data_IF_878486026435
#
_entry.id   IF_878486026435
#
_cell.length_a   1.000
_cell.length_b   1.000
_cell.length_c   1.000
_cell.angle_alpha   90.00
_cell.angle_beta   90.00
_cell.angle_gamma   90.00
#
_symmetry.space_group_name_H-M   'P 1'
#
loop_
_entity.id
_entity.type
_entity.pdbx_description
1 polymer ?
#
# COMPACT_ATOMS: atom_id res chain seq x y z
N UNK A 1 -48.88 30.20 19.06
CA UNK A 1 -49.90 30.89 19.79
C UNK A 1 -49.37 31.45 21.24
N UNK A 2 -48.58 32.60 20.99
CA UNK A 2 -48.47 33.51 22.82
C UNK A 2 -47.43 32.77 23.26
N UNK A 3 -46.10 33.74 23.16
CA UNK A 3 -45.65 34.20 24.33
C UNK A 3 -45.58 34.65 25.69
N UNK A 4 -44.82 34.42 26.62
CA UNK A 4 -44.93 34.61 28.18
C UNK A 4 -43.26 35.23 28.34
N UNK A 5 -43.44 36.46 28.48
CA UNK A 5 -42.14 36.72 28.99
C UNK A 5 -42.45 37.59 30.12
N UNK A 6 -40.82 37.06 31.37
CA UNK A 6 -41.11 37.63 32.39
C UNK A 6 -39.88 38.33 32.49
N UNK A 7 -40.27 40.00 32.84
CA UNK A 7 -39.49 41.36 32.82
C UNK A 7 -39.80 41.68 34.18
N UNK A 8 -38.57 42.21 34.81
CA UNK A 8 -38.18 43.07 35.95
C UNK A 8 -37.70 42.17 37.10
N UNK A 9 -37.01 42.64 38.10
CA UNK A 9 -35.58 43.69 38.09
C UNK A 9 -34.91 43.08 39.26
N UNK A 10 -33.79 44.21 38.88
CA UNK A 10 -32.91 45.17 40.08
C UNK A 10 -32.44 43.73 41.84
N UNK A 11 -31.35 43.83 41.73
CA UNK A 11 -30.51 44.14 42.74
C UNK A 11 -30.58 43.77 44.00
N UNK A 12 -29.88 42.67 44.67
CA UNK A 12 -29.02 42.59 45.36
C UNK A 12 -27.47 42.54 45.61
N UNK A 13 -26.65 43.12 45.86
CA UNK A 13 -24.98 42.74 45.97
C UNK A 13 -24.74 41.66 46.86
N UNK A 14 -24.01 40.62 46.43
CA UNK A 14 -23.67 39.84 47.83
C UNK A 14 -22.58 38.97 46.59
N UNK A 15 -21.54 40.10 47.18
CA UNK A 15 -19.94 39.72 46.94
C UNK A 15 -19.60 38.17 47.51
N UNK A 16 -19.00 36.91 46.67
CA UNK A 16 -18.77 35.81 46.75
C UNK A 16 -17.87 35.35 45.76
N UNK A 17 -16.29 34.75 45.75
CA UNK A 17 -15.55 34.70 44.91
C UNK A 17 -15.78 33.17 44.20
N UNK A 18 -15.74 32.86 42.94
CA UNK A 18 -15.61 31.43 42.23
C UNK A 18 -16.45 30.96 41.33
N UNK A 19 -17.21 31.56 41.07
CA UNK A 19 -17.47 31.21 39.39
C UNK A 19 -17.08 31.68 38.75
N UNK A 20 -16.11 30.32 37.93
CA UNK A 20 -16.17 30.35 36.68
C UNK A 20 -16.54 30.63 35.43
N UNK A 21 -15.91 32.28 34.87
CA UNK A 21 -16.78 32.34 33.76
C UNK A 21 -17.23 30.66 32.84
N UNK A 22 -18.42 30.63 32.64
CA UNK A 22 -17.95 29.21 31.54
C UNK A 22 -17.33 30.66 30.04
N UNK A 23 -16.29 29.71 29.66
CA UNK A 23 -15.87 30.83 28.58
C UNK A 23 -16.69 30.15 27.54
N UNK A 24 -17.20 30.96 26.38
CA UNK A 24 -17.42 30.21 24.96
C UNK A 24 -16.56 29.57 25.06
N UNK A 25 -16.82 28.13 24.77
CA UNK A 25 -15.91 27.61 24.06
C UNK A 25 -15.91 28.00 22.56
N UNK A 26 -14.20 28.41 22.50
CA UNK A 26 -13.67 29.24 21.31
C UNK A 26 -14.00 28.03 20.36
N UNK A 27 -14.90 27.92 19.20
CA UNK A 27 -14.51 26.90 17.98
C UNK A 27 -13.31 27.00 18.03
N UNK A 28 -12.47 25.73 18.53
CA UNK A 28 -11.24 25.68 18.30
C UNK A 28 -10.60 25.70 16.53
N UNK A 29 -10.32 26.94 15.95
CA UNK A 29 -9.38 27.17 15.07
C UNK A 29 -8.38 25.73 14.71
N UNK A 30 -8.91 24.69 13.91
CA UNK A 30 -8.15 23.56 13.76
C UNK A 30 -7.12 24.05 12.68
N UNK A 31 -6.00 23.42 13.35
CA UNK A 31 -4.42 24.09 13.17
C UNK A 31 -3.95 23.41 11.52
N UNK A 32 -3.50 24.23 10.97
CA UNK A 32 -2.86 23.88 9.53
C UNK A 32 -2.48 22.49 9.55
N UNK A 33 -2.06 21.79 10.01
CA UNK A 33 -1.78 20.16 10.71
C UNK A 33 -3.04 19.73 10.59
N UNK A 34 -3.78 19.79 11.74
CA UNK A 34 -4.84 19.16 11.89
C UNK A 34 -5.39 18.80 10.27
N UNK A 35 -5.95 19.67 9.66
CA UNK A 35 -6.66 20.02 8.53
C UNK A 35 -6.33 18.99 7.40
N UNK A 36 -4.70 19.19 7.54
CA UNK A 36 -4.34 18.26 6.20
C UNK A 36 -4.34 16.60 7.07
N UNK A 37 -4.42 16.35 8.24
CA UNK A 37 -3.90 15.21 8.41
C UNK A 37 -5.92 14.56 8.21
N UNK A 38 -6.29 15.00 8.67
CA UNK A 38 -8.08 15.22 8.74
C UNK A 38 -8.24 14.84 7.27
N UNK A 39 -7.83 15.52 6.16
CA UNK A 39 -7.87 15.19 4.86
C UNK A 39 -7.31 14.08 4.78
N UNK A 40 -6.16 13.72 4.79
CA UNK A 40 -5.39 12.60 4.35
C UNK A 40 -6.13 10.80 5.16
N UNK A 41 -6.39 11.85 6.33
CA UNK A 41 -8.03 10.46 7.09
C UNK A 41 -9.22 10.36 6.24
N UNK A 42 -9.84 11.57 5.78
CA UNK A 42 -10.55 11.29 4.59
C UNK A 42 -10.60 10.50 3.52
N UNK A 43 -9.35 10.35 2.88
CA UNK A 43 -8.91 9.74 1.25
C UNK A 43 -8.71 8.51 1.66
N UNK A 44 -8.48 8.04 2.65
CA UNK A 44 -8.78 6.81 3.65
C UNK A 44 -7.69 6.48 3.82
N UNK A 45 -6.61 7.11 4.19
CA UNK A 45 -4.93 6.63 4.84
C UNK A 45 -5.21 7.13 6.74
N UNK A 46 -4.66 5.72 6.94
CA UNK A 46 -4.79 5.84 8.70
C UNK A 46 -3.85 6.56 9.45
N UNK A 47 -4.47 7.01 10.92
CA UNK A 47 -4.11 8.14 11.08
C UNK A 47 -2.59 8.52 11.63
N UNK A 48 -1.87 7.41 12.09
CA UNK A 48 -0.78 7.34 12.37
C UNK A 48 0.12 7.40 10.87
N UNK A 49 -0.23 7.25 9.94
CA UNK A 49 0.18 7.44 8.61
C UNK A 49 -0.02 8.89 8.09
N UNK A 50 -1.18 9.44 8.21
CA UNK A 50 -1.04 10.68 7.91
C UNK A 50 -0.33 11.84 9.17
N UNK A 51 -0.44 11.17 9.93
CA UNK A 51 0.83 12.41 10.93
C UNK A 51 2.42 12.40 10.56
N UNK A 52 2.42 11.23 10.22
CA UNK A 52 3.86 10.57 9.57
C UNK A 52 3.93 11.48 7.97
N UNK A 53 3.21 11.85 7.38
CA UNK A 53 3.36 12.29 6.32
C UNK A 53 3.42 13.98 6.34
N UNK A 54 2.23 14.52 7.11
CA UNK A 54 2.62 15.73 7.72
C UNK A 54 4.01 15.94 8.51
N UNK A 55 4.56 15.07 9.45
CA UNK A 55 5.78 15.61 10.01
C UNK A 55 7.11 15.43 8.59
N UNK A 56 6.56 14.72 7.40
CA UNK A 56 7.58 14.67 6.81
C UNK A 56 8.01 15.71 5.99
N UNK A 57 6.42 16.20 5.97
CA UNK A 57 6.42 17.38 4.79
C UNK A 57 6.65 18.57 5.82
N UNK A 58 6.60 18.56 6.77
CA UNK A 58 7.18 20.27 8.12
C UNK A 58 9.07 19.56 8.49
N UNK A 59 9.41 18.52 8.32
CA UNK A 59 11.13 18.00 8.36
C UNK A 59 11.65 19.04 7.07
N UNK A 60 11.05 19.03 5.95
CA UNK A 60 11.00 19.63 4.88
C UNK A 60 10.66 20.85 4.76
N UNK A 61 10.34 21.76 5.82
CA UNK A 61 10.01 23.06 5.48
C UNK A 61 9.06 23.99 5.41
N UNK A 62 7.87 22.92 4.93
CA UNK A 62 6.89 23.39 4.86
C UNK A 62 5.91 23.91 6.68
N UNK A 63 5.32 24.50 6.03
CA UNK A 63 4.34 24.92 7.17
C UNK A 63 3.46 25.60 7.09
N UNK A 64 2.25 25.76 8.07
CA UNK A 64 1.25 26.31 7.88
C UNK A 64 0.07 26.73 7.46
N UNK A 65 -0.65 27.76 6.54
CA UNK A 65 -1.53 26.86 5.50
C UNK A 65 -1.30 26.41 3.73
N UNK A 66 0.72 26.34 3.45
CA UNK A 66 1.33 25.71 2.76
C UNK A 66 1.06 24.40 2.65
N UNK A 67 0.65 23.71 3.98
CA UNK A 67 0.83 21.97 4.02
C UNK A 67 -0.33 21.64 3.30
N UNK A 68 -1.80 22.19 3.92
CA UNK A 68 -2.56 21.59 3.37
C UNK A 68 -2.91 21.77 2.01
N UNK A 69 -2.02 23.19 1.28
CA UNK A 69 -2.11 23.31 -0.45
C UNK A 69 -1.60 22.13 -0.88
N UNK A 70 -0.55 21.45 -0.18
CA UNK A 70 0.95 20.57 -0.80
C UNK A 70 0.28 19.26 -1.03
N UNK A 71 -0.24 18.80 0.09
CA UNK A 71 -1.31 17.59 0.29
C UNK A 71 -1.90 17.58 -0.59
N UNK A 72 -2.92 17.89 -0.52
CA UNK A 72 -4.15 17.94 -1.89
C UNK A 72 -3.21 18.12 -3.06
N UNK A 73 -2.01 18.71 -3.81
CA UNK A 73 -1.96 18.80 -4.56
C UNK A 73 -0.99 17.46 -4.92
N UNK A 74 -0.32 16.94 -3.74
CA UNK A 74 0.11 15.38 -4.45
C UNK A 74 -1.12 14.11 -4.60
N UNK A 75 -2.46 14.18 -3.68
CA UNK A 75 -3.06 13.65 -3.85
C UNK A 75 -4.43 13.84 -5.27
N UNK A 76 -3.21 14.58 -5.95
CA UNK A 76 -3.86 14.49 -7.53
C UNK A 76 -5.77 14.87 -7.46
N UNK A 77 -6.18 14.00 -8.50
CA UNK A 77 -7.52 14.32 -8.51
C UNK A 77 -7.97 12.67 -7.69
N UNK A 78 -7.90 12.56 -6.33
CA UNK A 78 -7.77 11.03 -6.18
C UNK A 78 -9.26 10.16 -6.39
N UNK A 79 -10.53 11.29 -6.26
CA UNK A 79 -11.93 10.89 -6.88
C UNK A 79 -12.12 10.04 -8.18
N UNK A 80 -11.33 10.30 -8.72
CA UNK A 80 -10.78 9.56 -10.20
C UNK A 80 -10.08 8.51 -10.36
N UNK A 81 -9.40 8.72 -8.92
CA UNK A 81 -8.11 7.47 -9.11
C UNK A 81 -6.79 7.86 -9.36
N UNK A 82 -6.77 9.38 -10.00
CA UNK A 82 -5.34 9.90 -9.77
C UNK A 82 -4.36 10.67 -8.72
N UNK A 83 -2.91 9.61 -8.98
CA UNK A 83 -2.41 10.63 -7.96
C UNK A 83 -0.78 10.79 -8.58
N UNK A 84 -0.55 12.13 -7.93
CA UNK A 84 0.46 12.84 -8.18
C UNK A 84 1.38 13.05 -7.00
N UNK A 85 1.84 11.43 -6.73
CA UNK A 85 2.95 11.06 -5.57
C UNK A 85 2.59 11.26 -4.15
N UNK A 86 1.29 11.23 -3.97
CA UNK A 86 1.00 11.21 -2.21
C UNK A 86 1.00 9.90 -2.24
N UNK A 87 0.97 8.69 -2.56
CA UNK A 87 0.88 7.13 -2.52
C UNK A 87 2.64 6.57 -2.47
N UNK A 88 3.70 7.35 -3.34
CA UNK A 88 4.85 7.01 -2.66
C UNK A 88 5.48 8.04 -1.57
N UNK A 89 4.76 8.94 -1.44
CA UNK A 89 5.14 9.66 -0.10
C UNK A 89 4.73 8.95 0.86
N UNK A 90 3.70 8.42 1.00
CA UNK A 90 2.64 7.52 1.67
C UNK A 90 3.30 6.76 2.26
N UNK A 91 4.04 5.40 1.32
CA UNK A 91 4.78 4.59 1.07
C UNK A 91 6.28 4.63 2.19
N UNK A 92 6.80 5.56 1.25
CA UNK A 92 8.46 5.90 2.13
C UNK A 92 7.98 6.19 3.46
N UNK A 93 6.81 7.22 3.90
CA UNK A 93 6.65 7.40 5.53
C UNK A 93 6.25 5.96 6.13
N UNK A 94 5.74 5.19 5.68
CA UNK A 94 5.17 4.35 6.11
C UNK A 94 6.48 2.94 5.95
N UNK A 95 7.51 3.03 5.82
CA UNK A 95 8.49 2.36 5.53
C UNK A 95 9.22 2.94 6.46
N UNK A 96 9.45 4.31 6.90
CA UNK A 96 9.93 4.54 7.91
C UNK A 96 10.04 4.62 8.83
N UNK A 97 8.38 4.86 9.21
CA UNK A 97 7.69 4.37 10.98
C UNK A 97 8.00 2.73 11.14
N UNK A 98 7.92 1.94 9.92
CA UNK A 98 8.14 0.49 10.29
C UNK A 98 9.75 0.41 10.56
N UNK A 99 10.46 0.82 10.57
CA UNK A 99 11.97 0.68 10.40
C UNK A 99 11.76 1.56 12.13
N UNK A 100 11.20 2.34 12.51
CA UNK A 100 11.33 2.73 13.76
C UNK A 100 10.31 2.18 15.20
N UNK A 101 9.79 1.26 14.14
CA UNK A 101 8.73 0.30 15.07
C UNK A 101 9.80 -0.82 15.34
N UNK A 102 11.02 -0.91 14.57
CA UNK A 102 12.09 -2.35 14.51
C UNK A 102 10.79 -3.29 13.79
N UNK A 103 10.50 -3.28 12.83
CA UNK A 103 10.01 -4.35 12.03
C UNK A 103 11.18 -5.22 11.63
N UNK A 104 10.77 -6.48 11.22
CA UNK A 104 12.02 -7.14 10.79
C UNK A 104 11.92 -6.97 9.42
N UNK A 105 13.26 -6.90 8.61
CA UNK A 105 13.71 -7.07 7.55
C UNK A 105 13.70 -8.66 6.74
N UNK A 106 12.89 -8.87 5.89
CA UNK A 106 12.36 -10.41 5.42
C UNK A 106 13.29 -10.48 3.88
N UNK A 107 14.18 -11.08 3.78
CA UNK A 107 14.94 -11.55 2.44
C UNK A 107 14.14 -12.68 1.73
N UNK A 108 13.97 -12.06 0.18
CA UNK A 108 13.74 -13.55 -0.24
C UNK A 108 14.15 -13.66 -1.73
N UNK A 109 13.72 -14.37 -2.59
CA UNK A 109 14.47 -14.48 -4.22
C UNK A 109 13.21 -14.71 -5.11
N UNK A 110 13.75 -13.87 -5.95
CA UNK A 110 13.23 -14.29 -7.42
C UNK A 110 13.95 -14.55 -8.62
N UNK A 111 13.42 -16.14 -9.10
CA UNK A 111 13.49 -16.28 -10.52
C UNK A 111 13.13 -15.96 -11.31
N UNK A 112 13.89 -15.39 -12.52
CA UNK A 112 13.40 -14.89 -13.43
C UNK A 112 12.90 -15.92 -14.68
N UNK A 113 12.01 -15.23 -15.58
CA UNK A 113 11.26 -16.45 -16.50
C UNK A 113 12.19 -17.22 -17.39
N UNK A 114 13.10 -16.55 -17.80
CA UNK A 114 13.99 -17.68 -18.81
C UNK A 114 14.65 -18.75 -17.82
N UNK A 115 14.98 -18.73 -16.33
CA UNK A 115 15.59 -19.87 -15.68
C UNK A 115 14.61 -20.95 -15.47
N UNK A 116 13.32 -21.07 -15.70
CA UNK A 116 12.16 -22.20 -14.75
C UNK A 116 10.73 -22.50 -15.92
N UNK A 117 10.55 -21.56 -16.69
CA UNK A 117 9.68 -21.85 -17.82
C UNK A 117 10.15 -22.06 -18.86
N UNK A 118 10.80 -23.28 -19.06
CA UNK A 118 11.27 -23.90 -20.24
C UNK A 118 10.13 -24.20 -21.02
N UNK A 119 9.81 -23.68 -22.59
CA UNK A 119 8.56 -23.53 -23.43
C UNK A 119 7.48 -24.37 -23.32
N UNK A 120 6.49 -24.18 -23.52
CA UNK A 120 4.90 -24.63 -23.29
C UNK A 120 4.97 -26.11 -22.75
N UNK A 121 4.65 -26.09 -21.67
CA UNK A 121 4.00 -27.18 -21.35
C UNK A 121 3.50 -28.12 -21.59
N UNK A 122 3.65 -28.89 -22.79
CA UNK A 122 2.37 -30.18 -23.37
C UNK A 122 2.04 -30.60 -21.75
N UNK A 123 0.81 -31.18 -21.40
CA UNK A 123 0.27 -31.85 -20.48
C UNK A 123 1.37 -33.15 -20.36
N UNK A 124 1.77 -32.92 -18.99
CA UNK A 124 2.47 -34.67 -18.81
C UNK A 124 3.83 -34.54 -18.45
N UNK A 125 4.77 -33.88 -18.80
CA UNK A 125 6.55 -33.48 -18.03
C UNK A 125 6.68 -32.80 -16.61
N UNK A 126 6.51 -32.53 -15.62
CA UNK A 126 6.63 -32.37 -14.70
C UNK A 126 8.38 -32.63 -14.47
N UNK A 127 9.36 -31.99 -15.29
CA UNK A 127 10.73 -31.92 -15.37
C UNK A 127 11.32 -31.14 -13.90
N UNK A 128 11.22 -31.54 -12.64
CA UNK A 128 11.66 -30.70 -11.56
C UNK A 128 13.19 -30.71 -11.80
N UNK A 129 13.86 -29.69 -12.56
CA UNK A 129 15.23 -29.75 -12.44
C UNK A 129 15.22 -28.78 -11.34
N UNK A 130 16.31 -29.45 -10.88
CA UNK A 130 17.19 -28.27 -9.22
C UNK A 130 17.37 -27.33 -9.79
N UNK A 131 16.85 -26.46 -9.62
CA UNK A 131 17.64 -24.75 -10.25
C UNK A 131 18.36 -24.39 -8.77
N UNK A 132 19.10 -23.80 -8.89
CA UNK A 132 19.94 -23.79 -8.26
C UNK A 132 19.87 -21.63 -8.28
N UNK A 133 19.20 -21.70 -6.88
CA UNK A 133 18.62 -20.23 -7.02
C UNK A 133 19.49 -18.94 -6.64
N UNK A 134 21.02 -19.18 -6.36
CA UNK A 134 21.62 -18.40 -5.74
C UNK A 134 22.59 -17.78 -7.59
N UNK A 135 22.39 -19.04 -8.09
CA UNK A 135 23.17 -18.80 -9.45
C UNK A 135 22.06 -18.09 -10.34
N UNK A 136 20.78 -18.51 -10.74
CA UNK A 136 19.73 -17.65 -11.40
C UNK A 136 19.02 -16.43 -10.72
N UNK A 137 18.63 -16.42 -9.46
CA UNK A 137 17.77 -15.93 -8.92
C UNK A 137 18.30 -14.39 -8.79
N UNK A 138 17.88 -13.46 -8.02
CA UNK A 138 17.80 -12.44 -7.51
C UNK A 138 17.49 -12.34 -5.89
N UNK A 139 18.04 -11.23 -4.91
CA UNK A 139 17.69 -11.71 -3.76
C UNK A 139 16.54 -9.80 -3.63
N UNK A 140 15.75 -9.85 -3.17
CA UNK A 140 14.79 -8.61 -2.79
C UNK A 140 14.66 -8.56 -1.26
N UNK A 141 14.86 -7.35 -0.59
CA UNK A 141 15.02 -7.59 0.67
C UNK A 141 13.60 -6.03 1.04
N UNK A 142 12.70 -6.54 1.92
CA UNK A 142 11.65 -5.78 2.45
C UNK A 142 11.53 -5.26 3.34
N UNK A 143 10.23 -5.03 4.21
CA UNK A 143 10.03 -5.22 5.60
C UNK A 143 8.62 -5.62 5.65
N UNK A 144 8.61 -6.65 7.06
CA UNK A 144 7.69 -7.55 7.39
C UNK A 144 6.07 -6.34 7.00
N UNK A 145 5.01 -7.05 6.62
CA UNK A 145 3.57 -5.92 5.80
C UNK A 145 3.72 -5.81 4.70
N UNK A 146 4.98 -5.84 3.86
CA UNK A 146 4.49 -4.82 2.74
C UNK A 146 4.29 -6.71 1.40
N UNK A 147 3.04 -5.93 0.74
CA UNK A 147 2.88 -6.79 -0.34
C UNK A 147 4.29 -7.18 -1.47
N UNK A 148 4.24 -7.70 -1.94
CA UNK A 148 5.24 -8.15 -2.90
C UNK A 148 5.17 -7.42 -4.20
N UNK A 149 4.00 -6.84 -4.44
CA UNK A 149 3.29 -5.27 -5.65
C UNK A 149 4.08 -3.70 -4.61
N UNK A 150 4.08 -4.32 -3.10
CA UNK A 150 4.46 -2.57 -2.83
C UNK A 150 5.81 -2.73 -2.66
N UNK A 151 6.59 -3.94 -2.79
CA UNK A 151 8.48 -4.13 -2.76
C UNK A 151 8.25 -3.71 -3.89
N UNK A 152 7.96 -4.04 -4.93
CA UNK A 152 7.88 -3.95 -6.87
C UNK A 152 7.98 -2.15 -6.93
N UNK A 153 7.06 -2.04 -6.17
CA UNK A 153 6.81 -0.47 -6.37
C UNK A 153 7.34 0.71 -5.87
N UNK A 154 7.51 0.03 -4.29
CA UNK A 154 8.06 0.91 -3.26
C UNK A 154 9.51 0.51 -2.58
N UNK A 155 9.71 -0.85 -2.83
CA UNK A 155 10.94 -1.38 -2.30
C UNK A 155 12.31 -0.40 -2.52
N UNK A 156 13.11 -0.47 -1.59
CA UNK A 156 14.30 0.00 -1.68
C UNK A 156 15.36 -1.22 -2.41
N UNK A 157 16.58 -0.86 -3.13
CA UNK A 157 17.10 -1.26 -3.79
C UNK A 157 17.44 -2.02 -5.19
N UNK A 158 18.40 -2.57 -5.46
CA UNK A 158 18.30 -3.03 -6.64
C UNK A 158 17.32 -4.58 -7.08
N UNK A 159 17.37 -5.12 -5.87
CA UNK A 159 16.35 -6.36 -6.30
C UNK A 159 14.96 -5.88 -6.34
N UNK A 160 14.85 -5.08 -5.88
CA UNK A 160 13.28 -4.17 -5.46
C UNK A 160 13.10 -3.76 -7.06
N UNK A 161 14.22 -2.77 -7.27
CA UNK A 161 14.26 -2.42 -9.11
C UNK A 161 13.92 -3.16 -9.58
N UNK A 162 14.22 -3.88 -9.84
CA UNK A 162 14.21 -5.49 -11.02
C UNK A 162 13.32 -6.55 -11.11
N UNK A 163 12.57 -6.23 -10.05
CA UNK A 163 11.40 -6.73 -9.81
C UNK A 163 9.94 -5.71 -9.74
N UNK A 164 9.77 -4.69 -9.93
CA UNK A 164 9.29 -3.84 -10.37
C UNK A 164 9.36 -4.01 -12.00
N UNK A 165 10.29 -4.49 -12.92
CA UNK A 165 9.99 -4.38 -14.52
C UNK A 165 9.73 -5.58 -14.46
N UNK A 166 9.39 -6.88 -13.93
CA UNK A 166 8.24 -7.83 -14.05
C UNK A 166 7.00 -7.76 -13.78
N UNK A 167 6.78 -6.74 -12.51
CA UNK A 167 5.53 -6.69 -12.24
C UNK A 167 4.70 -5.39 -12.58
N UNK A 168 3.75 -5.70 -13.26
CA UNK A 168 3.35 -4.18 -13.73
C UNK A 168 2.23 -3.89 -12.76
N UNK A 169 0.91 -4.55 -12.36
CA UNK A 169 0.66 -4.68 -11.45
C UNK A 169 -0.56 -2.99 -11.50
N UNK A 170 -1.25 -3.51 -12.63
CA UNK A 170 -2.21 -2.48 -13.61
C UNK A 170 -3.29 -1.88 -12.69
N UNK A 171 -3.95 -2.81 -11.82
CA UNK A 171 -4.94 -2.53 -10.86
C UNK A 171 -4.33 -1.62 -9.44
N UNK A 172 -3.25 -1.58 -9.62
CA UNK A 172 -2.76 -0.64 -8.21
C UNK A 172 -2.96 -1.55 -7.08
N UNK A 173 -3.01 -2.98 -6.93
CA UNK A 173 -3.57 -4.45 -5.94
C UNK A 173 -4.66 -4.51 -5.55
N UNK A 174 -5.61 -3.96 -5.95
CA UNK A 174 -7.04 -3.94 -5.88
C UNK A 174 -7.88 -5.20 -6.03
N UNK A 175 -7.02 -6.39 -6.24
CA UNK A 175 -7.49 -7.61 -6.72
C UNK A 175 -8.39 -7.12 -7.97
N UNK A 176 -8.38 -6.30 -8.86
CA UNK A 176 -9.34 -6.14 -10.25
C UNK A 176 -8.30 -6.34 -11.50
N UNK A 177 -7.28 -6.97 -11.45
CA UNK A 177 -6.60 -7.95 -12.43
C UNK A 177 -5.45 -8.93 -12.09
N UNK A 178 -4.81 -9.59 -12.93
CA UNK A 178 -3.83 -10.71 -12.67
C UNK A 178 -2.95 -10.38 -13.07
N UNK A 179 -1.92 -8.94 -13.26
CA UNK A 179 -0.68 -8.64 -14.07
C UNK A 179 0.30 -8.33 -13.33
N UNK A 180 -0.63 -8.80 -11.46
CA UNK A 180 0.79 -8.73 -10.57
C UNK A 180 1.08 -10.50 -9.98
N UNK A 181 0.58 -11.38 -10.87
CA UNK A 181 1.18 -12.75 -10.81
C UNK A 181 2.17 -13.38 -10.59
N UNK A 182 2.23 -13.97 -9.07
CA UNK A 182 3.66 -14.63 -9.16
C UNK A 182 3.44 -16.21 -8.81
N UNK A 183 4.78 -16.99 -9.06
CA UNK A 183 4.62 -18.77 -8.73
C UNK A 183 4.97 -18.73 -7.76
N UNK A 184 4.52 -18.87 -6.66
CA UNK A 184 5.47 -19.30 -5.48
C UNK A 184 6.03 -20.81 -5.28
N UNK A 185 7.03 -20.89 -4.48
CA UNK A 185 7.86 -22.19 -4.82
C UNK A 185 7.36 -23.30 -3.87
N UNK A 186 7.16 -24.51 -4.53
CA UNK A 186 6.35 -25.47 -3.42
C UNK A 186 6.42 -25.55 -2.16
N UNK A 187 7.61 -25.39 -1.61
CA UNK A 187 8.74 -25.33 -0.44
C UNK A 187 7.51 -24.60 0.62
N UNK A 188 7.30 -23.52 -0.05
CA UNK A 188 6.88 -22.14 0.81
C UNK A 188 5.66 -21.92 0.41
N UNK A 189 4.65 -22.22 -0.44
CA UNK A 189 3.14 -22.49 -0.56
C UNK A 189 2.63 -22.38 0.47
N UNK A 190 2.61 -23.38 1.11
CA UNK A 190 1.69 -23.87 2.97
C UNK A 190 2.36 -22.22 3.44
N UNK A 191 3.07 -21.64 3.74
CA UNK A 191 3.67 -20.79 4.35
C UNK A 191 2.91 -19.38 3.88
N UNK A 192 3.05 -19.47 2.66
CA UNK A 192 2.25 -18.48 2.11
C UNK A 192 0.44 -18.10 2.28
N UNK A 193 0.35 -19.48 2.06
CA UNK A 193 -1.19 -19.98 2.18
C UNK A 193 -1.88 -20.08 0.68
N UNK A 194 -3.10 -20.17 0.54
CA UNK A 194 -4.27 -20.52 -0.19
C UNK A 194 -4.61 -19.12 -0.91
N UNK A 195 -4.55 -18.69 -2.39
CA UNK A 195 -5.31 -17.72 -2.18
C UNK A 195 -6.77 -17.88 -1.73
N UNK A 196 -7.55 -16.89 -2.15
CA UNK A 196 -8.69 -16.79 -1.71
C UNK A 196 -9.75 -16.74 -2.64
N UNK A 197 -11.36 -17.28 -2.90
CA UNK A 197 -11.93 -17.82 -4.27
C UNK A 197 -11.76 -16.59 -5.21
N UNK A 198 -12.30 -15.32 -4.41
CA UNK A 198 -11.99 -14.16 -5.30
C UNK A 198 -10.73 -13.90 -6.45
N UNK A 199 -9.14 -13.78 -5.37
CA UNK A 199 -8.51 -14.40 -5.99
C UNK A 199 -8.26 -15.29 -7.13
N UNK A 200 -8.57 -16.29 -6.30
CA UNK A 200 -8.84 -17.48 -7.52
C UNK A 200 -9.19 -17.20 -9.40
N UNK A 201 -10.82 -16.49 -9.02
CA UNK A 201 -11.26 -16.24 -10.44
C UNK A 201 -10.22 -15.28 -10.82
N UNK A 202 -9.41 -14.37 -10.43
CA UNK A 202 -8.51 -13.56 -11.16
C UNK A 202 -7.39 -14.49 -11.62
N UNK A 203 -7.34 -15.38 -11.47
CA UNK A 203 -5.69 -16.18 -11.78
C UNK A 203 -5.98 -17.01 -12.44
N UNK A 204 -6.74 -17.66 -12.40
CA UNK A 204 -7.93 -18.26 -13.69
C UNK A 204 -7.89 -17.32 -14.93
N UNK A 205 -8.05 -16.08 -14.98
CA UNK A 205 -7.62 -15.28 -16.18
C UNK A 205 -6.08 -14.64 -16.42
N UNK A 206 -4.70 -15.52 -15.89
CA UNK A 206 -3.77 -15.10 -15.65
C UNK A 206 -2.82 -15.76 -16.78
N UNK A 207 -1.41 -15.39 -17.26
CA UNK A 207 -0.88 -15.87 -18.08
C UNK A 207 -0.49 -17.02 -17.66
N UNK A 208 -0.44 -18.50 -17.99
CA UNK A 208 -0.22 -19.24 -17.87
C UNK A 208 -0.18 -19.94 -16.19
N UNK A 209 -1.01 -19.81 -15.51
CA UNK A 209 -1.48 -20.08 -14.00
C UNK A 209 -0.95 -21.67 -13.38
N UNK A 210 -0.21 -21.43 -12.77
CA UNK A 210 0.27 -22.72 -11.84
C UNK A 210 -0.73 -23.31 -10.51
N UNK A 211 -0.33 -24.11 -9.97
CA UNK A 211 -1.03 -24.30 -8.55
C UNK A 211 -1.13 -24.04 -7.89
N UNK A 212 0.53 -23.32 -7.66
CA UNK A 212 0.83 -22.54 -6.29
C UNK A 212 1.25 -21.06 -7.27
N UNK A 213 0.70 -20.42 -7.94
CA UNK A 213 0.07 -18.90 -8.67
C UNK A 213 -0.34 -18.17 -7.73
N UNK A 214 -0.10 -16.74 -6.83
CA UNK A 214 -0.55 -15.95 -6.14
C UNK A 214 -0.59 -14.53 -6.83
N UNK A 215 -1.66 -13.68 -6.20
CA UNK A 215 -1.32 -12.25 -6.71
C UNK A 215 -0.14 -11.77 -5.76
N UNK A 216 0.59 -11.14 -6.25
CA UNK A 216 1.83 -10.14 -5.43
C UNK A 216 1.21 -9.52 -4.70
N UNK A 217 -0.21 -8.59 -4.77
CA UNK A 217 -0.54 -7.52 -4.25
C UNK A 217 -1.06 -8.48 -3.18
N UNK A 218 -1.69 -10.00 -2.68
CA UNK A 218 -2.27 -10.54 -1.80
C UNK A 218 -1.04 -10.90 -0.88
N UNK A 219 0.05 -11.54 -1.43
CA UNK A 219 0.87 -12.18 -0.71
C UNK A 219 1.98 -10.69 0.29
N UNK A 220 1.37 -11.16 1.30
CA UNK A 220 2.10 -9.71 2.62
C UNK A 220 3.58 -10.48 2.85
N UNK A 221 4.31 -9.70 2.89
CA UNK A 221 5.71 -10.66 3.67
C UNK A 221 5.43 -10.90 5.17
N UNK A 222 5.63 -11.65 5.95
CA UNK A 222 5.71 -11.78 7.42
C UNK A 222 7.42 -12.31 7.31
N UNK A 223 7.33 -12.16 8.76
CA UNK A 223 8.90 -13.40 9.45
C UNK A 223 8.96 -14.18 9.06
N UNK A 224 8.26 -14.94 9.08
CA UNK A 224 7.87 -16.49 8.02
C UNK A 224 9.01 -16.96 6.95
N UNK A 225 8.60 -16.03 6.55
CA UNK A 225 8.85 -16.15 4.31
C UNK A 225 10.29 -15.63 4.34
N UNK A 226 11.16 -15.41 5.55
CA UNK A 226 12.34 -15.41 5.02
C UNK A 226 13.22 -16.49 4.37
N UNK A 227 13.63 -15.90 3.34
CA UNK A 227 14.18 -17.36 2.09
C UNK A 227 13.26 -17.85 1.09
N UNK A 228 12.21 -17.36 1.16
CA UNK A 228 11.06 -17.74 0.22
C UNK A 228 11.43 -17.29 -1.34
N UNK A 229 11.73 -18.50 -2.18
CA UNK A 229 11.30 -18.36 -3.49
C UNK A 229 10.33 -17.95 -4.00
N UNK A 230 9.99 -17.09 -5.06
CA UNK A 230 9.17 -16.80 -5.86
C UNK A 230 9.85 -16.95 -7.43
N UNK A 231 8.87 -17.72 -8.15
CA UNK A 231 9.60 -17.41 -10.01
C UNK A 231 8.18 -16.45 -10.62
N UNK A 232 8.92 -15.85 -11.40
CA UNK A 232 8.06 -14.79 -11.92
C UNK A 232 7.93 -15.31 -13.57
N UNK A 233 6.44 -14.79 -14.12
CA UNK A 233 5.99 -15.59 -15.06
C UNK A 233 6.31 -14.78 -16.66
N UNK A 234 6.51 -15.15 -17.22
CA UNK A 234 7.11 -14.79 -18.36
C UNK A 234 6.23 -13.88 -19.32
N UNK A 235 5.51 -13.40 -18.85
CA UNK A 235 4.59 -11.93 -19.31
C UNK A 235 3.35 -11.91 -18.19
N UNK A 236 2.34 -10.82 -18.14
CA UNK A 236 1.32 -10.62 -17.71
C UNK A 236 0.38 -10.51 -18.66
N UNK A 237 -0.99 -11.18 -18.24
CA UNK A 237 -2.18 -10.87 -19.02
C UNK A 237 -2.86 -9.41 -18.66
N UNK A 238 -2.65 -8.76 -19.15
CA UNK A 238 -4.07 -7.31 -19.18
C UNK A 238 -5.19 -7.43 -20.52
N UNK A 239 -5.95 -7.38 -19.70
CA UNK A 239 -7.21 -7.53 -20.54
C UNK A 239 -7.49 -6.22 -21.43
N UNK A 240 -6.30 -5.23 -21.35
CA UNK A 240 -6.43 -4.33 -22.15
C UNK A 240 -4.96 -4.45 -23.56
N UNK A 241 -4.59 -5.46 -23.44
CA UNK A 241 -3.50 -5.78 -24.30
C UNK A 241 -4.32 -6.66 -25.76
N UNK A 242 -5.30 -6.99 -25.77
CA UNK A 242 -5.75 -7.58 -27.07
C UNK A 242 -6.46 -6.16 -27.75
N UNK A 243 -5.53 -5.60 -28.34
CA UNK A 243 -5.47 -4.83 -29.30
C UNK A 243 -4.79 -5.66 -30.77
N UNK A 244 -5.20 -6.42 -31.35
CA UNK A 244 -4.08 -6.93 -32.22
C UNK A 244 -3.79 -6.14 -33.66
N UNK A 245 -2.10 -5.48 -32.70
CA UNK A 245 -1.64 -5.65 -34.06
C UNK A 245 -1.28 -6.09 -35.26
N UNK A 246 -2.52 -6.20 -35.96
CA UNK A 246 -2.37 -7.09 -37.22
C UNK A 246 -1.39 -6.20 -38.17
N UNK A 247 -0.52 -6.24 -38.56
CA UNK A 247 0.57 -5.63 -39.46
C UNK A 247 -0.27 -5.13 -40.61
#
# INVERSE_FOLDING_TARGET
VTMALCRLGRRLLASHPGIRSFSRTSCGQESPEDKAIGFLVTIGHERHIAVGVVDALRESGMTGGALLSMVRQLAGRWEVGEDEGLEALVASVRQSLDLKAGKIGVKFWCIPPNCWASGEAQEGEEKTETIDVEKVGFQVEALEGMSITDVAKYGDGQGASVLGEYLECACSGVMACSTCQVVVDDEWFKAVGEPEEAEQDMLDLAFSPRETSRLGCQVVLTSKLEGMVLKLPRGANNMMDFIPFEG
#
